data_IF_726244242168
#
_entry.id   IF_726244242168
#
_cell.length_a   1.000
_cell.length_b   1.000
_cell.length_c   1.000
_cell.angle_alpha   90.00
_cell.angle_beta   90.00
_cell.angle_gamma   90.00
#
_symmetry.space_group_name_H-M   'P 1'
#
loop_
_entity.id
_entity.type
_entity.pdbx_description
1 polymer ?
#
# COMPACT_ATOMS: atom_id res chain seq x y z
N UNK A 1 7.99 -24.19 4.68
CA UNK A 1 6.38 -23.36 4.43
C UNK A 1 7.13 -21.86 4.29
N UNK A 2 6.84 -21.24 2.93
CA UNK A 2 7.50 -20.22 2.45
C UNK A 2 6.12 -18.96 3.62
N UNK A 3 6.89 -17.67 3.65
CA UNK A 3 6.14 -16.79 4.20
C UNK A 3 4.80 -16.69 3.83
N UNK A 4 4.50 -16.42 2.63
CA UNK A 4 3.47 -16.20 1.71
C UNK A 4 2.15 -17.36 2.32
N UNK A 5 2.65 -18.57 2.19
CA UNK A 5 2.01 -19.61 2.79
C UNK A 5 1.58 -19.54 4.38
N UNK A 6 2.56 -19.34 5.03
CA UNK A 6 2.32 -18.57 6.85
C UNK A 6 1.34 -17.52 6.94
N UNK A 7 1.84 -16.70 5.77
CA UNK A 7 0.29 -15.50 5.58
C UNK A 7 -0.86 -15.69 5.71
N UNK A 8 -1.12 -16.77 4.62
CA UNK A 8 -2.19 -17.18 3.66
C UNK A 8 -2.77 -17.81 5.03
N UNK A 9 -2.44 -18.92 5.95
CA UNK A 9 -2.76 -20.15 7.02
C UNK A 9 -3.48 -19.04 8.06
N UNK A 10 -2.54 -17.59 8.61
CA UNK A 10 -3.05 -17.13 9.43
C UNK A 10 -4.25 -16.21 9.11
N UNK A 11 -4.35 -15.66 8.02
CA UNK A 11 -5.50 -15.17 7.31
C UNK A 11 -7.06 -16.33 6.99
N UNK A 12 -6.34 -17.36 7.38
CA UNK A 12 -8.01 -18.27 7.43
C UNK A 12 -9.21 -17.97 8.66
N UNK A 13 -8.21 -17.32 9.57
CA UNK A 13 -9.42 -16.96 10.70
C UNK A 13 -9.11 -15.33 10.97
N UNK A 14 -8.77 -14.52 9.85
CA UNK A 14 -8.74 -13.20 10.23
C UNK A 14 -7.77 -12.76 8.70
N UNK A 15 -8.67 -12.69 7.79
CA UNK A 15 -8.84 -12.76 6.93
C UNK A 15 -9.41 -10.81 6.05
N UNK A 16 -9.70 -9.85 7.40
CA UNK A 16 -9.81 -8.66 6.86
C UNK A 16 -8.81 -8.43 7.87
N UNK A 17 -7.67 -8.99 9.02
CA UNK A 17 -7.08 -8.22 9.46
C UNK A 17 -5.91 -7.61 8.44
N UNK A 18 -5.87 -5.88 8.50
CA UNK A 18 -4.97 -4.99 7.45
C UNK A 18 -3.76 -5.39 7.38
N UNK A 19 -3.24 -5.44 8.85
CA UNK A 19 -1.77 -5.92 9.10
C UNK A 19 -1.21 -6.81 8.33
N UNK A 20 -2.06 -8.25 8.67
CA UNK A 20 -1.75 -9.42 7.51
C UNK A 20 -1.91 -9.10 6.46
N UNK A 21 -2.84 -8.67 5.77
CA UNK A 21 -2.68 -8.10 4.63
C UNK A 21 -1.71 -7.40 4.04
N UNK A 22 -1.16 -6.48 4.85
CA UNK A 22 -0.60 -5.58 4.21
C UNK A 22 1.06 -6.64 4.45
N UNK A 23 0.89 -7.23 4.93
CA UNK A 23 2.25 -8.26 5.28
C UNK A 23 2.48 -8.99 4.16
N UNK A 24 1.36 -9.61 3.61
CA UNK A 24 1.06 -10.82 2.51
C UNK A 24 1.12 -9.85 1.66
N UNK A 25 0.67 -8.06 0.89
CA UNK A 25 1.17 -7.60 -0.12
C UNK A 25 2.48 -7.28 -0.41
N UNK A 26 3.31 -7.28 0.79
CA UNK A 26 4.97 -7.07 0.36
C UNK A 26 5.71 -8.20 -0.15
N UNK A 27 5.30 -9.08 0.54
CA UNK A 27 5.63 -10.53 0.20
C UNK A 27 5.26 -10.79 -1.16
N UNK A 28 3.88 -10.61 -1.56
CA UNK A 28 3.76 -10.87 -3.40
C UNK A 28 5.06 -9.93 -3.97
N UNK A 29 5.23 -8.93 -3.94
CA UNK A 29 5.86 -7.59 -4.30
C UNK A 29 7.10 -8.66 -4.42
N UNK A 30 7.72 -8.91 -3.31
CA UNK A 30 8.93 -9.32 -3.47
C UNK A 30 9.27 -11.02 -4.61
N UNK A 31 8.30 -11.26 -5.08
CA UNK A 31 8.45 -12.38 -5.80
C UNK A 31 7.79 -11.65 -7.07
N UNK A 32 7.62 -10.72 -6.97
CA UNK A 32 7.45 -9.99 -8.69
C UNK A 32 5.84 -10.49 -9.23
N UNK A 33 5.15 -10.37 -7.98
CA UNK A 33 3.32 -10.51 -8.40
C UNK A 33 2.60 -9.22 -7.56
N UNK A 34 3.33 -8.38 -8.53
CA UNK A 34 2.48 -6.66 -7.83
C UNK A 34 0.85 -7.11 -8.61
N UNK A 35 0.56 -7.79 -8.90
CA UNK A 35 -1.07 -7.71 -9.62
C UNK A 35 -1.80 -7.92 -8.16
N UNK A 36 -1.67 -9.32 -7.70
CA UNK A 36 -1.97 -9.38 -6.19
C UNK A 36 -2.13 -8.55 -4.95
N UNK A 37 -0.58 -8.04 -4.75
CA UNK A 37 -0.11 -7.08 -4.01
C UNK A 37 -1.33 -5.59 -3.90
N UNK A 38 -1.30 -5.27 -5.35
CA UNK A 38 -2.29 -4.11 -5.74
C UNK A 38 -3.66 -4.34 -4.89
N UNK A 39 -4.08 -5.78 -5.50
CA UNK A 39 -5.41 -6.18 -5.19
C UNK A 39 -6.01 -5.86 -3.38
N UNK A 40 -4.75 -6.12 -2.68
CA UNK A 40 -4.73 -6.23 -1.54
C UNK A 40 -4.71 -4.70 -0.84
N UNK A 41 -3.58 -3.98 -1.02
CA UNK A 41 -3.61 -2.76 -0.78
C UNK A 41 -5.16 -1.85 -1.31
N UNK A 42 -5.60 -2.20 -2.20
CA UNK A 42 -7.12 -1.45 -2.72
C UNK A 42 -7.54 -1.85 -1.35
N UNK A 43 -7.75 -3.29 -1.12
CA UNK A 43 -8.74 -3.70 -0.11
C UNK A 43 -8.87 -3.25 1.09
N UNK A 44 -7.59 -2.87 1.54
CA UNK A 44 -6.71 -2.30 2.65
C UNK A 44 -7.15 -1.22 2.80
N UNK A 45 -6.80 0.12 2.28
CA UNK A 45 -7.75 1.29 1.60
C UNK A 45 -8.86 1.62 1.78
N UNK A 46 -9.95 0.66 0.94
CA UNK A 46 -11.61 1.06 0.98
C UNK A 46 -11.72 0.51 2.16
N UNK A 47 -11.44 -0.12 3.44
CA UNK A 47 -11.77 -0.69 4.43
C UNK A 47 -11.55 0.25 5.35
N UNK A 48 -10.09 0.62 5.69
CA UNK A 48 -9.37 1.40 6.56
C UNK A 48 -8.33 2.07 5.62
N UNK A 49 -8.92 3.55 5.64
CA UNK A 49 -8.65 4.62 4.68
C UNK A 49 -7.24 5.49 5.52
N UNK A 50 -7.10 5.05 6.93
CA UNK A 50 -6.54 5.19 7.92
C UNK A 50 -4.91 4.66 8.05
N UNK A 51 -4.88 3.16 7.16
CA UNK A 51 -4.09 2.38 7.07
C UNK A 51 -2.69 3.36 6.46
N UNK A 52 -2.10 3.98 7.18
CA UNK A 52 -1.51 4.96 6.11
C UNK A 52 0.09 4.30 5.17
N UNK A 53 0.35 3.50 5.92
CA UNK A 53 1.54 3.28 5.18
C UNK A 53 1.55 1.69 3.67
N UNK A 54 0.23 2.06 3.53
CA UNK A 54 -0.25 0.96 2.20
C UNK A 54 -0.32 1.87 1.19
N UNK A 55 -0.48 3.33 0.99
CA UNK A 55 -0.63 4.60 0.18
C UNK A 55 0.50 4.63 -0.46
N UNK A 56 1.80 4.28 0.38
CA UNK A 56 3.07 4.51 -0.33
C UNK A 56 3.37 3.21 -1.55
N UNK A 57 3.12 1.79 -0.56
CA UNK A 57 3.53 1.08 -1.69
C UNK A 57 2.66 0.54 -2.65
N UNK A 58 1.26 1.09 -2.58
CA UNK A 58 0.40 1.07 -3.66
C UNK A 58 0.80 1.99 -4.91
N UNK A 59 1.19 3.03 -4.37
CA UNK A 59 1.74 4.21 -5.24
C UNK A 59 2.92 3.76 -5.94
N UNK A 60 3.70 3.46 -5.42
CA UNK A 60 5.01 2.37 -6.39
C UNK A 60 4.76 1.39 -6.87
N UNK A 61 3.28 0.75 -6.98
CA UNK A 61 3.27 -0.71 -7.87
C UNK A 61 2.35 -0.02 -8.88
N UNK A 62 1.69 1.31 -8.70
CA UNK A 62 0.81 1.93 -9.71
C UNK A 62 1.96 2.99 -10.88
N UNK A 63 3.44 3.49 -10.13
CA UNK A 63 4.37 4.05 -11.08
C UNK A 63 5.07 2.66 -11.87
N UNK A 64 5.72 1.49 -10.88
CA UNK A 64 5.71 0.53 -11.93
C UNK A 64 4.84 0.15 -13.34
N UNK A 65 3.99 0.18 -13.21
CA UNK A 65 2.70 -0.14 -14.22
C UNK A 65 2.22 0.77 -14.63
N UNK A 66 3.11 2.10 -15.02
CA UNK A 66 3.30 2.90 -15.83
C UNK A 66 1.92 4.07 -15.89
N UNK A 67 1.07 3.62 -14.58
CA UNK A 67 -0.60 4.42 -14.13
C UNK A 67 0.06 5.60 -13.21
N UNK A 68 0.70 6.57 -14.02
CA UNK A 68 1.48 7.60 -12.86
C UNK A 68 0.60 8.50 -12.56
N UNK A 69 -0.17 8.95 -13.39
CA UNK A 69 -1.61 9.82 -13.04
C UNK A 69 -2.29 9.10 -11.54
N UNK A 70 -2.58 8.23 -11.31
CA UNK A 70 -3.36 7.33 -10.49
C UNK A 70 -2.33 7.20 -9.04
N UNK A 71 -0.58 6.77 -9.55
CA UNK A 71 0.33 7.01 -8.15
C UNK A 71 0.14 8.43 -7.79
N UNK A 72 -0.13 9.16 -8.40
CA UNK A 72 0.20 11.03 -7.91
C UNK A 72 -1.21 11.13 -7.05
N UNK A 73 -2.11 10.43 -7.48
CA UNK A 73 -3.39 10.57 -6.90
C UNK A 73 -3.77 9.77 -5.59
N UNK A 74 -2.87 8.61 -5.04
CA UNK A 74 -2.87 7.78 -4.26
C UNK A 74 -1.76 8.00 -3.36
N UNK A 75 -1.04 8.62 -3.68
CA UNK A 75 -0.09 9.95 -2.92
C UNK A 75 -0.40 10.66 -2.16
N UNK A 76 -1.15 11.27 -2.84
CA UNK A 76 -2.15 12.33 -2.50
C UNK A 76 -3.19 12.69 -1.43
N UNK A 77 -3.59 11.20 -1.63
CA UNK A 77 -4.78 10.66 -0.77
C UNK A 77 -4.41 10.20 0.64
N UNK A 78 -3.26 9.55 0.61
CA UNK A 78 -2.42 9.13 1.33
C UNK A 78 -1.95 10.07 2.25
N UNK A 79 -1.47 11.50 1.78
CA UNK A 79 -0.63 12.65 2.32
C UNK A 79 -1.81 13.28 3.57
N UNK A 80 -3.34 13.45 2.87
CA UNK A 80 -4.16 14.51 3.19
C UNK A 80 -4.66 12.77 4.88
N UNK A 81 -5.12 11.59 4.34
CA UNK A 81 -5.23 10.82 5.59
C UNK A 81 -3.89 11.07 6.55
N UNK A 82 -2.70 10.85 6.36
CA UNK A 82 -1.38 11.50 6.85
C UNK A 82 -1.66 12.43 8.34
N UNK A 83 -1.98 13.48 7.56
CA UNK A 83 -2.16 15.36 8.06
C UNK A 83 -3.32 14.79 8.55
N UNK A 84 -4.20 14.28 8.84
CA UNK A 84 -5.39 14.71 9.17
C UNK A 84 -5.44 13.22 10.77
N UNK A 85 -4.79 12.71 10.34
CA UNK A 85 -4.21 11.85 11.73
C UNK A 85 -2.63 12.46 12.50
N UNK A 86 -2.04 13.65 12.22
CA UNK A 86 -0.74 13.74 12.47
C UNK A 86 0.42 12.81 12.39
N UNK A 87 0.33 12.05 11.16
CA UNK A 87 1.65 11.15 10.45
C UNK A 87 2.46 12.26 10.03
N UNK A 88 3.26 13.22 10.87
CA UNK A 88 4.39 13.94 9.44
C UNK A 88 5.09 13.66 8.66
N UNK A 89 5.71 12.14 9.55
CA UNK A 89 6.63 11.46 8.85
C UNK A 89 6.31 10.66 7.47
N UNK A 90 4.89 10.35 7.70
CA UNK A 90 4.45 9.99 6.60
C UNK A 90 3.90 10.77 5.53
N UNK A 91 3.77 11.57 5.96
CA UNK A 91 2.95 13.06 5.12
C UNK A 91 4.48 13.00 4.09
N UNK A 92 5.77 13.66 4.57
CA UNK A 92 6.64 13.68 4.22
C UNK A 92 6.90 12.40 3.01
N UNK A 93 7.41 11.75 3.50
CA UNK A 93 7.70 10.46 2.76
C UNK A 93 6.64 10.47 1.42
N UNK A 94 5.43 11.00 1.48
CA UNK A 94 4.47 10.30 0.46
C UNK A 94 4.32 11.96 -0.86
N UNK A 95 4.94 13.02 0.12
CA UNK A 95 5.26 14.31 -0.37
C UNK A 95 6.64 13.85 -1.73
N UNK A 96 7.42 13.25 -1.05
CA UNK A 96 8.90 12.91 -1.54
C UNK A 96 8.08 12.05 -2.72
N UNK A 97 7.90 11.32 -2.75
CA UNK A 97 7.58 10.09 -3.73
C UNK A 97 6.68 11.02 -4.85
N UNK A 98 5.74 11.80 -4.35
CA UNK A 98 4.87 12.35 -4.84
C UNK A 98 5.71 13.18 -5.78
N UNK A 99 6.19 13.87 -5.51
CA UNK A 99 7.47 15.06 -6.17
C UNK A 99 7.94 14.17 -7.48
N UNK A 100 8.56 13.48 -6.90
CA UNK A 100 9.64 11.99 -7.82
C UNK A 100 8.91 11.81 -9.32
N UNK A 101 7.57 11.76 -9.01
CA UNK A 101 6.81 11.18 -10.44
C UNK A 101 6.76 12.20 -11.10
N UNK A 102 6.40 13.40 -10.24
CA UNK A 102 6.17 14.76 -11.31
C UNK A 102 6.93 15.69 -12.16
N UNK A 103 8.21 14.79 -11.87
CA UNK A 103 9.73 15.07 -12.60
C UNK A 103 9.93 15.28 -14.01
#
# INVERSE_FOLDING_TARGET
MSRIEKLLEYMKTSDKDSFLQHALALEYIKVDNDEDARKLFNEILLREPTYIGSYYHLGKLLERAGEFEKAIKVYERGMWEAKRVGDNHSYNELMGAKEDVEE
#
